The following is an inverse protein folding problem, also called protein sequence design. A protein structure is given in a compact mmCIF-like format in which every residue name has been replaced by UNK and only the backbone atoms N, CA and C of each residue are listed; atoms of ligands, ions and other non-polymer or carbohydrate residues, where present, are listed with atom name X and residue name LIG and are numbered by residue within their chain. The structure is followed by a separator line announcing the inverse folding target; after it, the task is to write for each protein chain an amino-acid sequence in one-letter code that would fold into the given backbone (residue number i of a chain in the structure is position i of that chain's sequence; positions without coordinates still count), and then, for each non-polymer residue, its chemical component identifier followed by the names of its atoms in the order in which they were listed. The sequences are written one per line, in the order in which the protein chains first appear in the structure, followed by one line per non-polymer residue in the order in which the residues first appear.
data_IF_999390812300
#
_entry.id   IF_999390812300
#
_cell.length_a   1.000
_cell.length_b   1.000
_cell.length_c   1.000
_cell.angle_alpha   90.00
_cell.angle_beta   90.00
_cell.angle_gamma   90.00
#
_symmetry.space_group_name_H-M   'P 1'
#
loop_
_entity.id
_entity.type
_entity.pdbx_description
1 polymer ?
#
# COMPACT_ATOMS: atom_id res chain seq x y z
N UNK A 1 -30.88 25.90 -38.04
CA UNK A 1 -30.55 24.31 -38.07
C UNK A 1 -28.95 23.66 -37.90
N UNK A 2 -28.17 24.56 -38.61
CA UNK A 2 -26.88 24.64 -39.10
C UNK A 2 -26.06 24.59 -37.58
N UNK A 3 -26.35 25.66 -36.59
CA UNK A 3 -25.59 26.21 -35.80
C UNK A 3 -25.60 25.34 -34.69
N UNK A 4 -26.87 24.81 -34.43
CA UNK A 4 -27.30 23.69 -33.37
C UNK A 4 -26.39 22.36 -33.12
N UNK A 5 -26.01 22.11 -34.65
CA UNK A 5 -25.43 20.89 -34.72
C UNK A 5 -23.69 20.92 -34.45
N UNK A 6 -23.17 22.81 -35.03
CA UNK A 6 -21.64 22.83 -34.96
C UNK A 6 -21.99 22.59 -33.26
N UNK A 7 -22.92 23.89 -32.79
CA UNK A 7 -22.65 23.97 -30.92
C UNK A 7 -23.03 22.09 -30.26
N UNK A 8 -23.47 21.18 -30.53
CA UNK A 8 -23.38 19.64 -30.07
C UNK A 8 -22.16 19.32 -30.44
N UNK A 9 -21.70 19.39 -31.73
CA UNK A 9 -20.50 18.87 -32.06
C UNK A 9 -19.07 19.34 -31.21
N UNK A 10 -18.80 20.35 -30.48
CA UNK A 10 -18.11 21.28 -29.99
C UNK A 10 -18.09 20.80 -28.41
N UNK A 11 -18.94 21.00 -28.43
CA UNK A 11 -19.64 20.34 -27.11
C UNK A 11 -18.89 18.57 -26.48
N UNK A 12 -19.22 18.23 -27.33
CA UNK A 12 -19.08 16.53 -27.90
C UNK A 12 -17.81 16.26 -27.52
N UNK A 13 -16.89 17.20 -28.21
CA UNK A 13 -15.21 17.28 -28.76
C UNK A 13 -14.27 17.60 -26.80
N UNK A 14 -15.44 19.42 -26.47
CA UNK A 14 -14.89 19.61 -25.41
C UNK A 14 -15.16 18.14 -24.13
N UNK A 15 -16.24 17.28 -24.26
CA UNK A 15 -16.43 16.38 -23.26
C UNK A 15 -15.20 15.45 -23.54
N UNK A 16 -15.12 15.05 -24.62
CA UNK A 16 -13.81 14.01 -24.88
C UNK A 16 -12.58 14.28 -24.90
N UNK A 17 -12.27 15.18 -24.38
CA UNK A 17 -10.96 16.37 -24.15
C UNK A 17 -11.21 15.98 -22.61
N UNK A 18 -11.95 16.55 -21.94
CA UNK A 18 -12.32 16.63 -20.65
C UNK A 18 -11.91 14.83 -19.70
N UNK A 19 -12.70 14.02 -20.69
CA UNK A 19 -12.40 12.97 -20.51
C UNK A 19 -11.30 11.59 -20.79
N UNK A 20 -10.70 12.51 -21.52
CA UNK A 20 -9.54 12.32 -21.71
C UNK A 20 -7.79 12.89 -20.93
N UNK A 21 -8.37 14.25 -20.43
CA UNK A 21 -7.36 14.50 -19.06
C UNK A 21 -7.83 14.05 -18.19
N UNK A 22 -9.06 13.48 -17.82
CA UNK A 22 -9.53 12.84 -16.23
C UNK A 22 -8.75 11.87 -15.96
N UNK A 23 -8.73 10.71 -17.64
CA UNK A 23 -8.28 9.30 -17.52
C UNK A 23 -6.46 9.37 -17.23
N UNK A 24 -6.12 10.62 -17.82
CA UNK A 24 -4.88 11.00 -17.91
C UNK A 24 -3.98 11.57 -16.15
N UNK A 25 -4.80 12.04 -15.78
CA UNK A 25 -4.54 12.44 -14.54
C UNK A 25 -4.90 11.40 -13.33
N UNK A 26 -6.38 10.59 -13.53
CA UNK A 26 -6.76 8.58 -12.99
C UNK A 26 -4.91 8.50 -13.22
N UNK A 27 -4.37 8.23 -14.39
CA UNK A 27 -3.08 7.69 -14.76
C UNK A 27 -1.86 7.74 -14.15
N UNK A 28 -1.57 9.31 -13.73
CA UNK A 28 -0.64 10.08 -13.07
C UNK A 28 -0.60 9.73 -11.55
N UNK A 29 -2.14 9.98 -11.21
CA UNK A 29 -2.06 9.68 -10.03
C UNK A 29 -2.16 8.16 -9.38
N UNK A 30 -2.55 7.21 -10.06
CA UNK A 30 -1.98 5.72 -10.07
C UNK A 30 -0.69 5.92 -9.89
N UNK A 31 0.08 5.97 -11.46
CA UNK A 31 1.47 6.39 -11.00
C UNK A 31 2.30 6.78 -9.64
N UNK A 32 2.00 7.76 -9.26
CA UNK A 32 2.27 8.45 -8.29
C UNK A 32 2.10 8.06 -6.74
N UNK A 33 1.23 6.72 -7.07
CA UNK A 33 0.37 6.44 -5.42
C UNK A 33 1.30 4.90 -5.85
N UNK A 34 1.47 4.03 -6.88
CA UNK A 34 2.25 3.52 -6.93
C UNK A 34 4.03 3.62 -6.54
N UNK A 35 4.41 5.19 -7.01
CA UNK A 35 5.78 5.05 -6.72
C UNK A 35 6.06 5.87 -5.48
N UNK A 36 5.24 6.00 -4.59
CA UNK A 36 5.00 7.00 -3.02
C UNK A 36 4.55 5.53 -2.29
N UNK A 37 4.33 4.16 -2.58
CA UNK A 37 4.68 3.63 -1.88
C UNK A 37 3.84 3.28 -0.60
N UNK A 38 2.74 3.66 -0.76
CA UNK A 38 1.40 3.74 0.39
C UNK A 38 -0.20 2.61 -0.42
N UNK A 39 0.58 1.46 -0.66
CA UNK A 39 -0.15 0.15 -0.35
C UNK A 39 -0.20 -0.46 0.30
N UNK A 40 -0.44 0.22 2.07
CA UNK A 40 -0.16 -0.38 3.41
C UNK A 40 -2.03 -1.48 3.26
N UNK A 41 -1.73 -2.64 2.47
CA UNK A 41 -2.38 -3.37 3.32
C UNK A 41 -2.26 -3.94 4.99
N UNK A 42 -2.91 -3.16 5.50
CA UNK A 42 -2.81 -3.31 7.20
C UNK A 42 -3.50 -4.63 7.34
N UNK A 43 -3.26 -5.75 7.22
CA UNK A 43 -3.52 -7.34 7.35
C UNK A 43 -2.59 -8.17 7.28
N UNK A 44 -1.49 -7.98 6.22
CA UNK A 44 -0.38 -8.74 6.37
C UNK A 44 0.47 -8.97 7.80
N UNK A 45 0.07 -10.74 7.77
CA UNK A 45 1.46 -10.94 8.71
C UNK A 45 2.67 -11.87 7.54
N UNK A 46 3.88 -11.43 8.66
CA UNK A 46 4.95 -11.29 8.08
C UNK A 46 5.86 -12.13 8.79
N UNK A 47 6.30 -13.22 8.40
CA UNK A 47 7.87 -13.61 8.59
C UNK A 47 8.62 -12.33 9.46
N UNK A 48 9.40 -12.59 10.54
CA UNK A 48 10.09 -11.27 11.38
C UNK A 48 11.25 -11.15 9.83
N UNK A 49 11.88 -11.92 9.52
CA UNK A 49 12.81 -11.75 8.05
C UNK A 49 11.90 -10.77 7.43
N UNK A 50 10.89 -10.99 6.68
CA UNK A 50 10.47 -10.40 5.46
C UNK A 50 9.76 -8.84 6.47
N UNK A 51 9.58 -8.78 7.90
CA UNK A 51 9.21 -7.87 8.10
C UNK A 51 10.64 -6.69 8.34
N UNK A 52 11.39 -7.34 8.78
CA UNK A 52 13.07 -6.65 8.49
C UNK A 52 13.28 -5.93 7.01
N UNK A 53 13.12 -6.59 6.48
CA UNK A 53 13.20 -6.21 4.85
C UNK A 53 12.40 -4.97 4.34
N UNK A 54 11.29 -5.14 5.11
CA UNK A 54 9.99 -4.02 4.67
C UNK A 54 10.55 -3.19 5.21
N UNK A 55 10.55 -2.89 6.57
CA UNK A 55 11.25 -1.74 7.77
C UNK A 55 12.48 -1.25 7.71
N UNK A 56 13.16 -2.24 6.98
CA UNK A 56 14.95 -1.45 7.23
C UNK A 56 15.65 -2.10 8.53
N UNK A 57 14.75 -2.90 9.00
CA UNK A 57 15.60 -3.27 10.39
C UNK A 57 16.95 -4.60 9.65
N UNK A 58 17.96 -4.07 10.76
CA UNK A 58 19.69 -4.09 10.26
C UNK A 58 19.63 -6.02 10.60
N UNK A 59 18.55 -6.36 11.67
CA UNK A 59 18.45 -7.78 12.05
C UNK A 59 17.47 -8.28 12.51
N UNK A 60 17.53 -9.90 12.74
CA UNK A 60 16.13 -10.14 13.44
C UNK A 60 16.14 -10.38 14.67
N UNK A 61 17.17 -10.15 15.57
CA UNK A 61 17.53 -10.38 16.80
C UNK A 61 17.01 -8.94 18.01
N UNK A 62 16.78 -7.66 16.75
CA UNK A 62 16.11 -6.37 17.11
C UNK A 62 14.51 -6.62 17.47
N UNK A 63 14.37 -7.20 16.60
CA UNK A 63 12.73 -7.28 16.45
C UNK A 63 12.28 -8.69 17.25
N UNK A 64 13.18 -10.05 17.47
CA UNK A 64 13.18 -11.00 18.40
C UNK A 64 12.67 -9.96 20.07
N UNK A 65 13.49 -8.92 20.27
CA UNK A 65 14.08 -8.52 22.08
C UNK A 65 12.67 -7.46 21.49
N UNK A 66 12.13 -7.21 20.32
CA UNK A 66 10.81 -6.23 20.49
C UNK A 66 9.67 -6.74 21.16
N UNK A 67 9.82 -8.04 20.43
CA UNK A 67 8.53 -8.84 21.03
C UNK A 67 8.55 -9.37 22.60
N UNK A 68 9.89 -9.22 23.08
CA UNK A 68 10.43 -10.10 24.62
C UNK A 68 9.96 -8.79 25.62
N UNK A 69 10.38 -7.63 24.97
CA UNK A 69 10.25 -6.19 25.90
C UNK A 69 8.70 -6.18 25.95
N UNK A 70 7.37 -6.44 25.04
CA UNK A 70 6.66 -6.19 24.46
C UNK A 70 6.43 -4.40 23.51
N UNK A 71 7.56 -4.16 22.89
CA UNK A 71 7.12 -3.26 21.97
C UNK A 71 6.35 -3.47 20.92
N UNK A 72 6.44 -5.15 20.24
CA UNK A 72 5.34 -5.60 19.57
C UNK A 72 4.60 -6.53 20.20
N UNK A 73 3.08 -5.52 20.53
CA UNK A 73 1.89 -6.31 21.55
C UNK A 73 1.89 -7.83 21.23
N UNK A 74 1.84 -8.42 21.86
CA UNK A 74 0.86 -10.03 21.78
C UNK A 74 0.04 -10.28 20.48
N UNK A 75 -0.99 -9.46 20.62
CA UNK A 75 -2.10 -9.62 19.99
C UNK A 75 -1.16 -8.79 18.04
N UNK A 76 -0.34 -8.87 18.14
CA UNK A 76 0.36 -8.72 16.98
C UNK A 76 1.39 -9.70 16.75
N UNK A 77 1.61 -10.60 17.12
CA UNK A 77 2.24 -11.74 17.04
C UNK A 77 1.58 -13.29 16.65
N UNK A 78 2.32 -13.90 15.78
CA UNK A 78 1.26 -15.11 15.78
C UNK A 78 2.29 -16.26 15.46
N UNK A 79 1.92 -17.41 16.60
CA UNK A 79 3.14 -18.61 16.50
C UNK A 79 2.53 -19.58 15.06
N UNK A 80 3.21 -20.01 14.31
CA UNK A 80 2.20 -21.25 13.34
C UNK A 80 2.73 -22.41 13.88
N UNK A 81 2.38 -23.33 14.85
CA UNK A 81 3.34 -24.43 15.22
C UNK A 81 3.38 -25.35 14.38
N UNK A 82 2.33 -25.30 13.34
CA UNK A 82 2.25 -26.36 12.06
C UNK A 82 3.43 -26.44 11.40
N UNK A 83 3.94 -25.35 11.60
CA UNK A 83 5.42 -25.03 10.56
C UNK A 83 6.32 -24.50 11.12
N UNK A 84 6.89 -25.63 12.17
CA UNK A 84 8.00 -25.52 13.13
C UNK A 84 8.04 -24.04 14.07
N UNK A 85 6.93 -23.95 14.26
CA UNK A 85 6.49 -22.91 15.26
C UNK A 85 7.38 -21.04 14.43
N UNK A 86 6.70 -21.21 13.28
CA UNK A 86 7.34 -19.58 12.93
C UNK A 86 6.47 -18.99 13.40
N UNK A 87 7.23 -17.50 13.54
CA UNK A 87 6.34 -16.07 14.31
C UNK A 87 5.82 -15.42 13.13
N UNK A 88 4.92 -15.09 13.08
CA UNK A 88 4.25 -14.01 11.95
C UNK A 88 4.05 -12.73 12.65
N UNK A 89 4.43 -11.65 12.30
CA UNK A 89 4.19 -10.41 13.35
C UNK A 89 3.55 -9.54 12.27
N UNK A 90 2.19 -8.61 12.38
CA UNK A 90 1.46 -7.77 12.01
C UNK A 90 2.87 -7.02 10.91
N UNK A 91 2.17 -6.54 10.10
CA UNK A 91 2.99 -5.66 9.36
C UNK A 91 2.55 -4.07 9.31
N UNK A 92 2.84 -3.63 10.42
CA UNK A 92 2.82 -2.02 11.05
C UNK A 92 4.37 -1.57 11.89
N UNK A 93 4.65 -0.68 11.69
CA UNK A 93 5.78 0.09 12.00
C UNK A 93 5.90 0.29 13.72
N UNK A 94 6.72 -0.41 14.05
CA UNK A 94 7.10 -0.31 15.32
C UNK A 94 8.58 0.13 15.75
N UNK A 95 8.45 0.91 17.29
CA UNK A 95 9.83 1.61 17.56
C UNK A 95 9.99 1.12 18.59
N UNK A 96 11.52 1.13 19.47
CA UNK A 96 11.72 0.99 20.15
C UNK A 96 12.08 2.37 20.77
#
# INVERSE_FOLDING_TARGET
MIADKEMFLINGKAVEQDLERISQSIQEAKELLASTGTGVSLNDWLTIKKYCERFGIKNTETVINWIRRGIIPPENVQVIEELNGIRLIKAVPYKD
#
